data_IF_301588395912
#
_entry.id   IF_301588395912
#
_cell.length_a   1.000
_cell.length_b   1.000
_cell.length_c   1.000
_cell.angle_alpha   90.00
_cell.angle_beta   90.00
_cell.angle_gamma   90.00
#
_symmetry.space_group_name_H-M   'P 1'
#
loop_
_entity.id
_entity.type
_entity.pdbx_description
1 polymer ?
#
# COMPACT_ATOMS: atom_id res chain seq x y z
N UNK A 1 62.20 -13.01 -25.81
CA UNK A 1 62.60 -12.03 -24.88
C UNK A 1 61.31 -10.63 -25.01
N UNK A 2 61.16 -9.89 -23.90
CA UNK A 2 60.20 -9.10 -23.63
C UNK A 2 59.21 -8.43 -24.69
N UNK A 3 58.16 -7.74 -24.30
CA UNK A 3 57.49 -6.71 -23.46
C UNK A 3 56.26 -7.51 -23.12
N UNK A 4 55.65 -7.26 -21.80
CA UNK A 4 54.74 -7.01 -20.57
C UNK A 4 54.47 -5.49 -21.11
N UNK A 5 52.90 -4.97 -22.05
CA UNK A 5 52.09 -4.23 -21.82
C UNK A 5 50.88 -4.40 -21.31
N UNK A 6 50.44 -4.40 -19.96
CA UNK A 6 49.55 -4.66 -19.29
C UNK A 6 48.86 -3.17 -19.48
N UNK A 7 47.32 -3.53 -20.09
CA UNK A 7 46.57 -2.09 -20.32
C UNK A 7 45.01 -3.11 -19.85
N UNK A 8 45.23 -2.94 -18.10
CA UNK A 8 43.66 -2.92 -17.18
C UNK A 8 42.93 -1.55 -17.84
N UNK A 9 42.04 -2.06 -17.92
CA UNK A 9 40.50 -1.13 -17.80
C UNK A 9 39.14 -1.53 -17.66
N UNK A 10 39.33 -2.25 -16.32
CA UNK A 10 38.62 -1.93 -14.95
C UNK A 10 38.44 -0.89 -15.39
N UNK A 11 36.97 -0.69 -16.14
CA UNK A 11 36.75 0.71 -16.13
C UNK A 11 35.29 1.04 -15.93
N UNK A 12 34.22 1.14 -14.85
CA UNK A 12 33.20 1.99 -14.38
C UNK A 12 31.81 1.85 -15.21
N UNK A 13 31.22 0.65 -15.61
CA UNK A 13 30.16 1.31 -14.44
C UNK A 13 29.18 1.94 -14.98
N UNK A 14 27.80 1.18 -15.34
CA UNK A 14 26.73 1.64 -16.18
C UNK A 14 25.49 2.03 -14.63
N UNK A 15 25.87 3.08 -14.31
CA UNK A 15 25.37 3.90 -13.07
C UNK A 15 24.88 5.29 -13.43
N UNK A 16 23.94 5.44 -14.29
CA UNK A 16 23.15 6.70 -14.58
C UNK A 16 21.75 6.00 -14.91
N UNK A 17 21.50 4.79 -14.73
CA UNK A 17 19.74 4.24 -14.66
C UNK A 17 19.00 4.65 -13.15
N UNK A 18 19.77 4.82 -11.93
CA UNK A 18 19.57 4.89 -10.44
C UNK A 18 18.84 5.99 -9.66
N UNK A 19 19.04 7.06 -10.74
CA UNK A 19 18.48 8.43 -10.36
C UNK A 19 16.71 8.24 -10.36
N UNK A 20 16.42 8.06 -11.27
CA UNK A 20 15.06 8.26 -11.94
C UNK A 20 14.08 7.34 -11.60
N UNK A 21 14.42 6.03 -10.97
CA UNK A 21 13.60 5.57 -10.07
C UNK A 21 13.69 5.44 -9.13
N UNK A 22 14.69 6.31 -8.38
CA UNK A 22 14.44 6.96 -6.43
C UNK A 22 13.91 7.91 -7.11
N UNK A 23 13.76 9.07 -7.50
CA UNK A 23 13.03 9.94 -7.70
C UNK A 23 11.14 9.53 -8.01
N UNK A 24 11.16 8.66 -8.56
CA UNK A 24 9.70 8.47 -8.84
C UNK A 24 9.58 7.72 -7.16
N UNK A 25 10.30 6.76 -6.59
CA UNK A 25 9.88 5.99 -5.58
C UNK A 25 9.84 6.93 -4.56
N UNK A 26 10.16 8.20 -4.17
CA UNK A 26 10.26 9.20 -3.41
C UNK A 26 8.88 9.98 -3.58
N UNK A 27 8.78 10.36 -5.04
CA UNK A 27 7.37 11.04 -5.25
C UNK A 27 5.95 9.90 -5.12
N UNK A 28 6.09 9.09 -5.04
CA UNK A 28 4.75 7.94 -4.94
C UNK A 28 4.80 7.57 -3.41
N UNK A 29 6.19 7.82 -2.38
CA UNK A 29 6.03 7.69 -1.05
C UNK A 29 5.54 9.07 -0.41
N UNK A 30 5.88 10.25 -0.70
CA UNK A 30 4.86 11.54 -0.42
C UNK A 30 3.89 11.94 -0.90
N UNK A 31 3.45 10.72 -1.98
CA UNK A 31 1.75 11.32 -2.31
C UNK A 31 1.04 10.23 -1.71
N UNK A 32 1.61 9.00 -1.35
CA UNK A 32 0.85 7.90 -0.56
C UNK A 32 1.05 8.47 0.88
N UNK A 33 2.09 8.86 1.29
CA UNK A 33 2.05 9.71 2.71
C UNK A 33 0.78 10.74 2.78
N UNK A 34 0.81 11.54 1.80
CA UNK A 34 -0.08 12.65 1.92
C UNK A 34 -1.98 12.16 1.82
N UNK A 35 -2.10 11.04 1.04
CA UNK A 35 -3.48 10.28 0.90
C UNK A 35 -3.27 9.87 2.34
N UNK A 36 -2.52 9.01 3.53
CA UNK A 36 -2.27 8.53 4.45
C UNK A 36 -3.05 9.55 5.42
N UNK A 37 -2.61 10.55 5.47
CA UNK A 37 -2.40 11.67 6.57
C UNK A 37 -3.64 12.30 6.37
N UNK A 38 -4.41 12.46 5.06
CA UNK A 38 -5.40 12.71 4.76
C UNK A 38 -6.56 11.89 5.35
N UNK A 39 -6.80 10.80 4.54
CA UNK A 39 -7.47 9.86 5.37
C UNK A 39 -7.72 9.41 6.53
N UNK A 40 -6.33 9.72 7.34
CA UNK A 40 -5.92 9.37 8.68
C UNK A 40 -6.48 10.81 9.87
N UNK A 41 -6.94 11.21 9.39
CA UNK A 41 -7.92 12.56 9.71
C UNK A 41 -8.95 11.98 10.71
N UNK A 42 -9.60 11.05 9.81
CA UNK A 42 -10.72 9.90 10.38
C UNK A 42 -10.34 8.95 11.48
N UNK A 43 -8.82 8.65 12.01
CA UNK A 43 -8.69 7.92 12.86
C UNK A 43 -9.06 7.74 14.45
N UNK A 44 -10.19 6.62 14.84
CA UNK A 44 -10.34 7.13 16.09
C UNK A 44 -12.06 7.40 15.45
N UNK A 45 -12.21 7.71 14.91
CA UNK A 45 -13.97 8.07 14.52
C UNK A 45 -14.64 7.45 14.00
N UNK A 46 -15.72 6.98 14.21
CA UNK A 46 -16.86 6.00 13.29
C UNK A 46 -17.64 6.93 11.78
N UNK A 47 -16.73 6.00 11.01
CA UNK A 47 -17.00 6.49 9.69
C UNK A 47 -18.87 5.86 8.94
N UNK A 48 -19.84 4.99 10.33
CA UNK A 48 -20.49 4.21 10.15
C UNK A 48 -21.04 4.24 11.14
N UNK A 49 -22.14 3.55 11.65
CA UNK A 49 -23.02 3.15 12.68
C UNK A 49 -22.45 1.84 13.32
N UNK A 50 -21.68 1.40 12.61
CA UNK A 50 -20.69 -0.22 12.88
C UNK A 50 -19.25 -0.35 13.14
N UNK A 51 -18.66 0.82 11.59
CA UNK A 51 -17.73 0.72 11.55
C UNK A 51 -16.37 2.00 12.52
N UNK A 52 -15.91 1.45 12.74
CA UNK A 52 -14.73 2.85 13.37
C UNK A 52 -13.38 2.57 12.54
N UNK A 53 -12.97 3.58 11.92
CA UNK A 53 -11.39 3.47 11.51
C UNK A 53 -10.39 3.60 12.44
N UNK A 54 -9.46 2.79 12.39
CA UNK A 54 -8.70 2.36 13.66
C UNK A 54 -7.29 3.06 13.11
N UNK A 55 -6.57 3.01 11.82
CA UNK A 55 -5.40 3.43 11.49
C UNK A 55 -5.36 3.53 9.79
N UNK A 56 -4.76 4.66 9.46
CA UNK A 56 -4.20 4.80 7.85
C UNK A 56 -2.82 4.90 8.36
N UNK A 57 -2.09 4.32 7.35
CA UNK A 57 -0.68 4.65 7.46
C UNK A 57 0.23 4.38 6.03
N UNK A 58 1.32 4.92 5.22
CA UNK A 58 1.70 4.42 4.29
C UNK A 58 3.72 4.52 5.07
N UNK A 59 4.07 2.67 4.47
CA UNK A 59 5.32 2.34 4.65
C UNK A 59 5.94 2.57 3.70
N UNK A 60 7.07 3.78 3.48
CA UNK A 60 7.75 3.66 2.28
C UNK A 60 8.75 2.51 2.42
N UNK A 61 9.19 2.34 3.04
CA UNK A 61 10.19 1.26 3.10
C UNK A 61 9.49 -0.27 2.71
N UNK A 62 8.36 -0.47 3.57
CA UNK A 62 7.83 -1.80 2.77
C UNK A 62 7.11 -1.84 1.52
N UNK A 63 6.82 -0.07 0.66
CA UNK A 63 5.92 -0.02 0.00
C UNK A 63 3.91 -0.80 0.13
N UNK A 64 3.75 -0.48 1.23
CA UNK A 64 2.68 -0.66 1.81
C UNK A 64 1.54 0.21 2.15
N UNK A 65 0.42 0.53 1.49
CA UNK A 65 -0.54 1.64 2.34
C UNK A 65 -1.38 0.88 2.82
N UNK A 66 -1.34 0.78 4.10
CA UNK A 66 -2.63 0.24 5.32
C UNK A 66 -3.67 0.86 5.59
N UNK A 67 -5.05 0.40 5.50
CA UNK A 67 -6.03 0.55 6.06
C UNK A 67 -6.65 0.06 7.07
N UNK A 68 -6.90 0.22 8.19
CA UNK A 68 -7.49 -0.71 9.04
C UNK A 68 -8.78 -0.19 10.08
N UNK A 69 -9.75 -0.56 10.34
CA UNK A 69 -10.90 -1.06 10.55
C UNK A 69 -11.40 -1.52 12.02
N UNK A 70 -12.32 -1.18 13.15
CA UNK A 70 -13.09 -1.54 13.99
C UNK A 70 -14.40 -2.18 13.40
N UNK A 71 -15.08 -3.22 13.36
CA UNK A 71 -16.48 -3.58 13.00
C UNK A 71 -17.22 -4.04 14.50
N UNK A 72 -18.28 -3.06 14.56
CA UNK A 72 -19.22 -3.15 16.39
C UNK A 72 -20.21 -4.71 15.25
N UNK A 73 -19.94 -6.02 14.83
CA UNK A 73 -20.84 -6.90 14.66
C UNK A 73 -19.60 -7.88 14.75
N UNK A 74 -20.14 -9.00 15.31
CA UNK A 74 -19.59 -10.29 15.69
C UNK A 74 -19.21 -11.30 14.16
N UNK A 75 -18.50 -12.04 14.31
CA UNK A 75 -18.21 -12.75 12.78
C UNK A 75 -19.33 -13.54 12.52
N UNK A 76 -19.88 -13.85 13.98
CA UNK A 76 -21.54 -15.14 13.66
C UNK A 76 -22.64 -14.02 12.91
N UNK A 77 -22.34 -12.83 13.13
CA UNK A 77 -23.71 -11.89 12.31
C UNK A 77 -23.10 -11.36 10.91
N UNK A 78 -21.86 -12.00 10.45
CA UNK A 78 -21.26 -10.94 9.52
C UNK A 78 -22.18 -12.45 8.41
N UNK A 79 -22.10 -12.27 6.88
CA UNK A 79 -22.20 -13.32 5.94
C UNK A 79 -20.93 -14.03 5.31
N UNK A 80 -21.33 -14.82 4.98
CA UNK A 80 -19.74 -15.63 4.87
C UNK A 80 -19.00 -15.07 3.62
N UNK A 81 -19.64 -14.40 3.00
CA UNK A 81 -18.48 -13.73 2.05
C UNK A 81 -18.73 -12.10 2.36
N UNK A 82 -18.46 -11.71 3.39
CA UNK A 82 -18.69 -10.53 3.73
C UNK A 82 -17.36 -10.02 3.54
N UNK A 83 -16.17 -10.32 3.43
CA UNK A 83 -15.03 -9.76 3.24
C UNK A 83 -15.01 -9.49 1.79
N UNK A 84 -14.97 -10.42 0.90
CA UNK A 84 -15.01 -10.49 -0.62
C UNK A 84 -15.99 -9.19 -0.99
N UNK A 85 -17.18 -8.85 -0.63
CA UNK A 85 -18.01 -7.94 -0.65
C UNK A 85 -17.68 -6.39 0.05
N UNK A 86 -17.05 -6.43 0.60
CA UNK A 86 -16.26 -4.91 1.28
C UNK A 86 -15.09 -4.97 0.78
N UNK A 87 -14.24 -5.48 0.49
CA UNK A 87 -12.96 -5.41 -0.49
C UNK A 87 -13.39 -5.22 -1.70
N UNK A 88 -14.23 -5.71 -2.38
CA UNK A 88 -14.53 -5.15 -3.66
C UNK A 88 -15.66 -3.84 -3.96
N UNK A 89 -16.10 -3.41 -3.19
CA UNK A 89 -16.82 -2.18 -2.64
C UNK A 89 -15.70 -1.25 -2.68
N UNK A 90 -14.09 -1.24 -2.06
CA UNK A 90 -13.09 -0.39 -1.76
C UNK A 90 -12.39 -0.58 -3.02
N UNK A 91 -11.99 -1.78 -3.65
CA UNK A 91 -11.35 -2.22 -4.97
C UNK A 91 -11.68 -1.33 -5.83
N UNK A 92 -13.34 -1.33 -6.00
CA UNK A 92 -14.12 0.08 -7.34
C UNK A 92 -14.09 1.23 -6.91
N UNK A 93 -13.45 2.05 -5.69
CA UNK A 93 -12.77 2.99 -5.68
C UNK A 93 -11.56 3.43 -5.72
N UNK A 94 -11.18 2.26 -5.54
CA UNK A 94 -9.12 2.46 -5.68
C UNK A 94 -8.52 2.50 -7.20
N UNK A 95 -9.06 1.18 -7.65
CA UNK A 95 -9.13 1.02 -9.09
C UNK A 95 -9.34 2.13 -10.11
N UNK A 96 -9.92 2.74 -9.47
CA UNK A 96 -10.23 3.92 -10.55
C UNK A 96 -9.78 5.21 -9.80
N UNK A 97 -8.85 5.13 -9.10
CA UNK A 97 -7.74 6.32 -8.61
C UNK A 97 -6.26 6.37 -9.03
N UNK A 98 -6.09 7.28 -9.70
CA UNK A 98 -4.86 7.29 -10.49
C UNK A 98 -3.63 7.44 -9.75
N UNK A 99 -3.35 7.78 -8.15
CA UNK A 99 -2.87 7.89 -7.48
C UNK A 99 -2.57 6.64 -6.65
N UNK A 100 -3.47 5.72 -6.56
CA UNK A 100 -3.79 4.52 -6.11
C UNK A 100 -2.67 3.61 -7.39
N UNK A 101 -3.57 3.62 -8.26
CA UNK A 101 -3.44 2.87 -9.64
C UNK A 101 -1.65 3.03 -9.93
N UNK A 102 -1.13 3.64 -9.91
CA UNK A 102 0.07 4.69 -10.28
C UNK A 102 1.04 3.79 -8.86
N UNK A 103 0.55 4.05 -7.96
CA UNK A 103 1.39 3.29 -6.72
C UNK A 103 1.80 2.01 -6.58
N UNK A 104 0.86 1.14 -7.33
CA UNK A 104 0.67 0.01 -7.23
C UNK A 104 1.61 -0.59 -8.98
N UNK A 105 1.62 0.14 -9.66
CA UNK A 105 2.30 -0.22 -10.99
C UNK A 105 3.85 0.45 -10.52
N UNK A 106 3.85 1.01 -9.44
CA UNK A 106 5.11 1.36 -8.55
C UNK A 106 5.69 -0.01 -7.80
N UNK A 107 5.11 -0.91 -7.70
CA UNK A 107 5.03 -2.11 -6.59
C UNK A 107 4.79 -1.96 -5.08
N UNK A 108 3.41 -0.23 -5.27
CA UNK A 108 3.13 -0.66 -3.99
C UNK A 108 1.85 -1.88 -3.61
N UNK A 109 1.76 -2.32 -2.41
CA UNK A 109 0.34 -3.15 -2.03
C UNK A 109 -0.63 -1.99 -1.14
N UNK A 110 -1.90 -2.30 -1.36
CA UNK A 110 -2.84 -1.72 -0.44
C UNK A 110 -3.64 -3.08 0.34
N UNK A 111 -3.53 -2.62 1.30
CA UNK A 111 -3.81 -3.64 2.36
C UNK A 111 -4.98 -3.23 3.26
N UNK A 112 -5.83 -4.25 3.23
CA UNK A 112 -7.27 -3.74 4.23
C UNK A 112 -7.26 -4.68 5.02
N UNK A 113 -7.75 -4.07 6.36
CA UNK A 113 -7.85 -4.55 7.68
C UNK A 113 -8.96 -4.79 8.18
N UNK A 114 -9.39 -6.01 8.42
CA UNK A 114 -10.57 -5.43 10.15
C UNK A 114 -10.65 -6.52 11.32
N UNK A 115 -11.22 -5.47 12.07
CA UNK A 115 -11.24 -6.71 13.49
C UNK A 115 -13.01 -6.47 14.28
N UNK A 116 -13.06 -7.59 13.75
CA UNK A 116 -14.80 -7.70 14.27
C UNK A 116 -14.69 -7.55 15.86
N UNK A 117 -16.02 -7.29 16.77
CA UNK A 117 -16.30 -7.39 18.33
C UNK A 117 -16.23 -8.17 19.05
N UNK A 118 -15.88 -9.63 17.78
CA UNK A 118 -15.57 -10.95 19.13
C UNK A 118 -14.14 -11.32 18.82
N UNK A 119 -13.02 -10.42 18.40
CA UNK A 119 -11.83 -10.00 18.15
C UNK A 119 -10.98 -10.75 16.81
N UNK A 120 -12.05 -11.42 16.00
CA UNK A 120 -11.77 -12.00 14.84
C UNK A 120 -11.12 -11.01 13.69
N UNK A 121 -10.25 -11.29 13.35
CA UNK A 121 -9.89 -10.11 11.98
C UNK A 121 -9.87 -10.89 11.06
N UNK A 122 -10.07 -10.11 9.82
CA UNK A 122 -9.65 -10.39 8.28
C UNK A 122 -8.91 -9.17 7.60
N UNK A 123 -7.95 -9.66 6.60
CA UNK A 123 -7.18 -8.75 6.04
C UNK A 123 -7.48 -9.15 4.45
N UNK A 124 -7.40 -8.48 3.61
CA UNK A 124 -7.05 -8.44 2.33
C UNK A 124 -6.41 -8.04 1.31
N UNK A 125 -5.63 -7.89 0.23
CA UNK A 125 -5.03 -7.28 -0.43
C UNK A 125 -5.69 -6.93 -1.67
N UNK A 126 -5.80 -5.05 -1.92
CA UNK A 126 -6.70 -4.66 -3.15
C UNK A 126 -6.10 -5.04 -4.47
N UNK A 127 -6.37 -5.43 -5.55
CA UNK A 127 -6.55 -6.70 -6.69
C UNK A 127 -7.51 -5.52 -7.66
N UNK A 128 -6.36 -4.67 -8.49
CA UNK A 128 -6.92 -4.04 -10.14
C UNK A 128 -6.94 -4.74 -11.52
N UNK A 129 -7.51 -6.01 -11.50
CA UNK A 129 -7.55 -6.79 -12.57
C UNK A 129 -8.66 -6.74 -13.38
#
# INVERSE_FOLDING_TARGET
MRLFVACAFLGLGAALASGSARAADDQTCTTMTTIATAIGKANGTMIDKVTKQESVAADCAAKVFAVKWSINVPSTQMKPDWVTLVKGNIEASICRDMDFMGAMEAGWKISLGWTLADGKTADAEVNCN
#
